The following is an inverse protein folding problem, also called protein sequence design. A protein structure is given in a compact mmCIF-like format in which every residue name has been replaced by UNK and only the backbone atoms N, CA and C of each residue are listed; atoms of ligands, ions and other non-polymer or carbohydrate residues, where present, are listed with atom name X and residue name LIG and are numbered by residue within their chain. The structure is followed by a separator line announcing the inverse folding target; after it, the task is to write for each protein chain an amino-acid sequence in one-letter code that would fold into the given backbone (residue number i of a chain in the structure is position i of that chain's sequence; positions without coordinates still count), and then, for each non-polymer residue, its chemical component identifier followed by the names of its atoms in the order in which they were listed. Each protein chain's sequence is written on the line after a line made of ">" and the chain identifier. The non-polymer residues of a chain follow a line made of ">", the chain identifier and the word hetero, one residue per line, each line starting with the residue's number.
data_IF_435579561759
#
_entry.id   IF_435579561759
#
_cell.length_a   1.000
_cell.length_b   1.000
_cell.length_c   1.000
_cell.angle_alpha   90.00
_cell.angle_beta   90.00
_cell.angle_gamma   90.00
#
_symmetry.space_group_name_H-M   'P 1'
#
loop_
_entity.id
_entity.type
_entity.pdbx_description
1 polymer ?
#
# COMPACT_ATOMS: atom_id res chain seq x y z
N UNK A 1 2.67 -3.90 2.25
CA UNK A 1 1.14 -3.91 1.86
C UNK A 1 0.32 -4.19 2.48
N UNK A 2 -1.17 -4.22 2.40
CA UNK A 2 -2.00 -4.58 2.99
C UNK A 2 -3.67 -4.87 1.59
N UNK A 3 -4.07 -5.93 1.83
CA UNK A 3 -5.35 -6.13 1.37
C UNK A 3 -6.21 -5.60 1.63
N UNK A 4 -6.28 -4.93 2.64
CA UNK A 4 -7.75 -3.84 3.22
C UNK A 4 -7.77 -2.58 2.79
N UNK A 5 -8.84 -1.64 2.31
CA UNK A 5 -8.65 -0.32 2.02
C UNK A 5 -7.93 0.51 2.50
N UNK A 6 -7.29 0.00 4.07
CA UNK A 6 -6.32 1.39 4.46
C UNK A 6 -5.27 0.25 5.42
N UNK A 7 -3.99 0.76 5.98
CA UNK A 7 -3.26 -0.25 6.99
C UNK A 7 -3.58 0.97 8.09
N UNK A 8 -4.65 1.31 8.24
CA UNK A 8 -5.05 1.84 9.94
C UNK A 8 -6.66 1.76 9.96
N UNK A 9 -6.67 1.62 11.40
CA UNK A 9 -8.10 1.03 11.70
C UNK A 9 -8.76 2.62 11.22
N UNK A 10 -10.48 2.37 10.77
CA UNK A 10 -10.85 3.41 11.04
C UNK A 10 -11.59 4.72 12.24
N UNK A 11 -10.95 3.71 13.05
CA UNK A 11 -11.20 5.14 14.66
C UNK A 11 -9.90 5.60 14.82
N UNK A 12 -8.61 5.09 14.12
CA UNK A 12 -7.31 5.28 14.28
C UNK A 12 -6.45 5.68 12.74
N UNK A 13 -6.95 6.22 11.82
CA UNK A 13 -6.48 6.70 10.67
C UNK A 13 -4.98 7.12 10.36
N UNK A 14 -4.85 8.04 11.35
CA UNK A 14 -3.40 8.82 11.25
C UNK A 14 -2.82 8.92 11.91
N UNK A 15 -2.00 8.13 12.90
CA UNK A 15 -0.92 7.68 13.81
C UNK A 15 -0.84 6.53 13.11
N UNK A 16 -0.94 5.27 12.40
CA UNK A 16 -0.84 4.60 11.46
C UNK A 16 -0.01 4.99 10.45
N UNK A 17 -0.52 5.85 9.41
CA UNK A 17 -0.23 6.73 8.52
C UNK A 17 0.99 7.23 9.19
N UNK A 18 1.02 7.75 9.93
CA UNK A 18 1.94 8.89 10.02
C UNK A 18 3.08 8.09 10.99
N UNK A 19 3.20 7.14 11.59
CA UNK A 19 4.34 5.89 12.00
C UNK A 19 4.91 5.22 10.48
N UNK A 20 4.15 5.63 9.38
CA UNK A 20 4.88 4.67 8.00
C UNK A 20 5.36 6.03 7.46
N UNK A 21 5.26 7.27 7.58
CA UNK A 21 5.46 8.33 6.63
C UNK A 21 6.79 8.73 7.42
N UNK A 22 6.94 8.56 8.72
CA UNK A 22 7.75 9.10 9.52
C UNK A 22 9.03 7.70 9.26
N UNK A 23 8.74 6.94 9.49
CA UNK A 23 9.71 5.41 8.85
C UNK A 23 10.10 5.97 7.54
N UNK A 24 11.37 5.64 7.99
CA UNK A 24 12.37 5.72 6.66
C UNK A 24 12.33 4.46 5.11
N UNK A 25 11.86 5.19 4.34
CA UNK A 25 11.69 4.34 2.73
C UNK A 25 10.45 3.30 2.95
N UNK A 26 9.51 3.69 3.59
CA UNK A 26 8.09 2.58 3.68
C UNK A 26 7.42 3.16 2.56
N UNK A 27 6.95 2.56 1.56
CA UNK A 27 5.81 3.07 0.73
C UNK A 27 4.59 2.17 1.08
N UNK A 28 3.17 2.63 1.38
CA UNK A 28 2.32 2.12 1.23
C UNK A 28 1.73 1.45 0.26
N UNK A 29 1.09 0.43 0.20
CA UNK A 29 0.64 -0.05 -1.32
C UNK A 29 -0.82 -0.65 -0.27
N UNK A 30 -2.16 -0.51 -0.73
CA UNK A 30 -3.24 -0.54 0.00
C UNK A 30 -4.54 -1.41 -0.83
N UNK A 31 -5.67 -2.05 -0.38
CA UNK A 31 -6.33 -2.61 -1.60
C UNK A 31 -5.98 -3.72 -2.31
N UNK A 32 -4.67 -4.25 -1.97
CA UNK A 32 -4.04 -5.40 -2.78
C UNK A 32 -5.38 -6.54 -2.76
N UNK A 33 -5.68 -7.38 -4.23
CA UNK A 33 -6.26 -8.69 -3.90
C UNK A 33 -5.44 -9.64 -4.05
N UNK A 34 -5.49 -10.26 -2.55
CA UNK A 34 -4.77 -11.34 -2.17
C UNK A 34 -5.70 -12.92 -2.77
N UNK A 35 -6.66 -12.69 -2.28
CA UNK A 35 -7.35 -13.93 -2.62
C UNK A 35 -6.66 -14.75 -3.53
N UNK A 36 -7.01 -16.06 -2.60
CA UNK A 36 -6.24 -17.66 -3.44
C UNK A 36 -4.51 -17.80 -3.91
N UNK A 37 -4.18 -16.57 -3.21
CA UNK A 37 -2.75 -16.29 -3.50
C UNK A 37 -1.99 -16.80 -2.05
N UNK A 38 -0.95 -18.47 -2.82
CA UNK A 38 -0.29 -18.93 -1.53
C UNK A 38 0.88 -18.02 -1.19
N UNK A 39 1.01 -17.94 0.50
CA UNK A 39 2.20 -17.72 1.08
C UNK A 39 3.76 -18.28 0.20
N UNK A 40 4.53 -16.43 -0.03
CA UNK A 40 5.52 -16.99 -0.26
C UNK A 40 6.31 -15.95 -0.93
N UNK A 41 7.58 -16.18 -1.76
CA UNK A 41 8.38 -15.09 -1.95
C UNK A 41 8.14 -14.98 -3.75
N UNK A 42 7.94 -13.40 -3.93
CA UNK A 42 7.30 -13.00 -5.44
C UNK A 42 7.94 -12.16 -5.81
N UNK A 43 8.13 -11.71 -7.17
CA UNK A 43 8.47 -10.23 -7.34
C UNK A 43 7.53 -9.13 -7.65
N UNK A 44 7.29 -8.35 -7.00
CA UNK A 44 6.31 -7.09 -7.02
C UNK A 44 6.83 -6.24 -7.90
N UNK A 45 5.40 -6.07 -8.97
CA UNK A 45 5.90 -4.75 -9.59
C UNK A 45 4.64 -3.48 -9.53
N UNK A 46 4.60 -2.64 -8.94
CA UNK A 46 3.49 -1.59 -8.71
C UNK A 46 4.14 -0.52 -8.75
N UNK A 47 3.88 -0.55 -10.05
CA UNK A 47 4.45 1.38 -10.98
C UNK A 47 3.08 1.99 -10.31
N UNK A 48 3.42 3.18 -10.00
CA UNK A 48 2.51 4.26 -9.51
C UNK A 48 2.17 4.87 -11.12
N UNK A 49 1.04 5.78 -11.42
CA UNK A 49 1.05 6.91 -12.41
C UNK A 49 1.49 8.30 -11.73
N UNK A 50 2.30 8.27 -12.85
CA UNK A 50 2.73 9.74 -12.27
C UNK A 50 2.45 10.84 -12.43
N UNK A 51 1.22 11.36 -11.35
CA UNK A 51 0.15 12.05 -10.80
C UNK A 51 1.36 13.32 -9.97
N UNK A 52 1.43 14.52 -10.49
CA UNK A 52 2.03 15.60 -10.11
C UNK A 52 0.92 16.02 -9.05
N UNK A 53 1.17 16.68 -7.66
CA UNK A 53 0.88 16.91 -6.60
C UNK A 53 -0.70 16.11 -6.29
N UNK A 54 -0.04 14.90 -6.46
CA UNK A 54 -1.26 14.06 -5.53
C UNK A 54 -0.78 13.28 -4.19
N UNK A 55 -1.84 13.08 -3.33
CA UNK A 55 -0.88 12.18 -1.75
C UNK A 55 -0.96 10.73 -2.35
N UNK A 56 -1.21 9.95 -3.43
CA UNK A 56 -1.72 8.62 -4.07
C UNK A 56 -1.70 8.72 -5.30
N UNK A 57 -1.56 7.42 -5.78
CA UNK A 57 -1.91 7.10 -6.74
C UNK A 57 -2.03 5.55 -7.38
N UNK A 58 -3.21 5.40 -7.93
CA UNK A 58 -3.72 3.54 -8.23
C UNK A 58 -2.38 3.32 -9.20
N UNK A 59 -2.47 1.95 -8.98
CA UNK A 59 -1.06 0.72 -9.38
C UNK A 59 -2.37 -0.21 -9.77
N UNK A 60 -1.42 -0.85 -10.84
CA UNK A 60 -1.94 -1.75 -11.58
C UNK A 60 -0.70 -3.12 -10.79
N UNK A 61 -0.88 -3.12 -9.60
CA UNK A 61 0.08 -4.81 -8.56
C UNK A 61 -0.16 -5.86 -9.36
N UNK A 62 0.91 -6.40 -9.08
CA UNK A 62 1.29 -7.86 -9.41
C UNK A 62 2.39 -8.96 -9.04
N UNK A 63 2.66 -9.66 -9.03
CA UNK A 63 3.10 -10.75 -8.54
C UNK A 63 3.94 -11.56 -8.89
#
# INVERSE_FOLDING_TARGET
>A
GTDYLSVAAFDDLVAAHLAFLNGKDVILVEGLKLDDIEPGIYTVHCLPLRLVGSEGSPVRCIL
#
